data_IF_147919799511
#
_entry.id   IF_147919799511
#
_cell.length_a   1.000
_cell.length_b   1.000
_cell.length_c   1.000
_cell.angle_alpha   90.00
_cell.angle_beta   90.00
_cell.angle_gamma   90.00
#
_symmetry.space_group_name_H-M   'P 1'
#
loop_
_entity.id
_entity.type
_entity.pdbx_description
1 polymer ?
#
# COMPACT_ATOMS: atom_id res chain seq x y z
N UNK A 1 -64.73 -6.32 -34.89
CA UNK A 1 -64.60 -7.37 -34.43
C UNK A 1 -63.83 -9.03 -35.46
N UNK A 2 -62.86 -8.77 -34.80
CA UNK A 2 -62.05 -9.99 -35.05
C UNK A 2 -60.93 -10.40 -33.72
N UNK A 3 -61.10 -11.24 -33.09
CA UNK A 3 -59.89 -11.33 -31.76
C UNK A 3 -58.93 -12.11 -32.30
N UNK A 4 -58.14 -11.70 -32.00
CA UNK A 4 -56.73 -13.12 -32.03
C UNK A 4 -56.19 -12.78 -31.11
N UNK A 5 -56.57 -14.64 -30.36
CA UNK A 5 -55.80 -14.45 -29.42
C UNK A 5 -54.92 -15.30 -29.81
N UNK A 6 -53.62 -15.38 -28.54
CA UNK A 6 -52.43 -15.62 -28.78
C UNK A 6 -51.41 -15.76 -27.57
N UNK A 7 -51.57 -17.25 -26.89
CA UNK A 7 -50.97 -17.65 -26.20
C UNK A 7 -49.56 -17.53 -25.99
N UNK A 8 -48.97 -17.23 -25.08
CA UNK A 8 -47.87 -17.56 -24.69
C UNK A 8 -48.06 -18.45 -23.34
N UNK A 9 -46.87 -19.71 -23.86
CA UNK A 9 -46.41 -20.50 -23.28
C UNK A 9 -45.52 -20.27 -21.67
N UNK A 10 -46.24 -20.26 -20.45
CA UNK A 10 -45.15 -20.47 -19.22
C UNK A 10 -44.32 -21.30 -19.32
N UNK A 11 -42.96 -21.69 -20.20
CA UNK A 11 -42.43 -22.22 -19.79
C UNK A 11 -41.10 -21.66 -18.29
N UNK A 12 -41.37 -22.34 -17.61
CA UNK A 12 -40.52 -22.30 -16.49
C UNK A 12 -38.89 -22.24 -16.74
N UNK A 13 -38.49 -20.52 -17.12
CA UNK A 13 -36.96 -20.48 -16.84
C UNK A 13 -36.07 -21.18 -15.64
N UNK A 14 -35.64 -22.10 -15.13
CA UNK A 14 -34.75 -22.29 -14.04
C UNK A 14 -33.49 -21.55 -13.80
N UNK A 15 -33.77 -20.32 -13.00
CA UNK A 15 -33.04 -19.33 -12.84
C UNK A 15 -31.61 -20.12 -12.39
N UNK A 16 -30.82 -19.81 -13.21
CA UNK A 16 -29.35 -20.27 -13.00
C UNK A 16 -29.30 -19.25 -11.75
N UNK A 17 -28.92 -20.11 -10.52
CA UNK A 17 -28.56 -19.86 -9.43
C UNK A 17 -26.56 -19.69 -9.59
N UNK A 18 -26.70 -18.05 -10.36
CA UNK A 18 -25.22 -17.24 -10.50
C UNK A 18 -24.29 -18.05 -9.04
N UNK A 19 -23.55 -18.39 -9.28
CA UNK A 19 -22.63 -19.10 -8.14
C UNK A 19 -22.14 -18.18 -8.18
N UNK A 20 -22.43 -17.01 -7.09
CA UNK A 20 -21.40 -16.09 -6.49
C UNK A 20 -19.88 -16.41 -6.51
N UNK A 21 -18.97 -15.34 -7.60
CA UNK A 21 -17.74 -15.55 -6.93
C UNK A 21 -17.12 -15.33 -5.39
N UNK A 22 -16.41 -16.17 -4.89
CA UNK A 22 -15.95 -15.97 -3.37
C UNK A 22 -15.01 -14.46 -3.51
N UNK A 23 -15.19 -13.86 -2.67
CA UNK A 23 -14.54 -12.87 -2.44
C UNK A 23 -13.03 -12.60 -2.30
N UNK A 24 -11.97 -12.04 -2.52
CA UNK A 24 -10.77 -12.34 -2.83
C UNK A 24 -10.37 -12.27 -1.18
N UNK A 25 -10.78 -11.55 -0.24
CA UNK A 25 -10.25 -11.57 0.53
C UNK A 25 -11.38 -11.20 1.88
N UNK A 26 -10.97 -12.21 3.17
CA UNK A 26 -11.84 -12.03 4.46
C UNK A 26 -11.45 -11.30 5.49
N UNK A 27 -11.45 -10.43 6.05
CA UNK A 27 -10.63 -10.26 7.86
C UNK A 27 -11.16 -11.47 8.92
N UNK A 28 -10.58 -12.02 9.39
CA UNK A 28 -10.48 -12.85 10.15
C UNK A 28 -10.36 -12.29 11.39
N UNK A 29 -11.23 -12.36 12.60
CA UNK A 29 -10.52 -12.95 14.40
C UNK A 29 -9.44 -14.29 14.17
N UNK A 30 -8.61 -13.36 15.40
CA UNK A 30 -7.75 -14.35 15.70
C UNK A 30 -8.05 -16.08 15.47
N UNK A 31 -7.48 -16.75 14.93
CA UNK A 31 -7.56 -17.72 15.07
C UNK A 31 -8.85 -18.52 14.56
N UNK A 32 -9.72 -17.88 13.56
CA UNK A 32 -10.88 -18.18 12.87
C UNK A 32 -10.28 -19.48 11.45
N UNK A 33 -11.33 -19.92 11.37
CA UNK A 33 -11.22 -21.04 10.57
C UNK A 33 -11.20 -20.27 9.20
N UNK A 34 -10.83 -20.85 8.28
CA UNK A 34 -10.42 -20.23 6.82
C UNK A 34 -12.06 -20.46 5.98
N UNK A 35 -12.30 -20.04 5.60
CA UNK A 35 -13.66 -20.07 4.91
C UNK A 35 -13.79 -21.24 4.02
N UNK A 36 -12.78 -21.33 3.38
CA UNK A 36 -12.62 -23.00 2.44
C UNK A 36 -11.34 -23.02 2.13
N UNK A 37 -10.54 -23.96 1.61
CA UNK A 37 -9.61 -24.77 1.01
C UNK A 37 -8.71 -23.72 -0.09
N UNK A 38 -9.57 -23.14 -0.63
CA UNK A 38 -8.98 -22.42 -1.45
C UNK A 38 -8.60 -20.81 -1.12
N UNK A 39 -8.62 -20.38 0.32
CA UNK A 39 -7.63 -19.30 0.84
C UNK A 39 -7.05 -19.75 1.78
N UNK A 40 -5.57 -18.86 1.87
CA UNK A 40 -4.13 -18.39 2.44
C UNK A 40 -4.46 -18.02 3.82
N UNK A 41 -4.01 -17.92 4.79
CA UNK A 41 -4.02 -17.11 6.03
C UNK A 41 -2.59 -16.04 5.70
N UNK A 42 -2.87 -14.93 5.61
CA UNK A 42 -2.24 -14.07 5.58
C UNK A 42 -2.40 -13.38 7.42
N UNK A 43 -1.00 -13.03 8.37
CA UNK A 43 -1.06 -12.26 9.53
C UNK A 43 -0.37 -11.07 9.59
N UNK A 44 -0.95 -9.91 9.36
CA UNK A 44 -0.10 -8.98 9.39
C UNK A 44 -0.10 -8.16 10.94
N UNK A 45 1.61 -7.73 10.99
CA UNK A 45 1.92 -7.33 12.44
C UNK A 45 2.11 -5.87 12.42
N UNK A 46 1.70 -5.16 13.15
CA UNK A 46 1.81 -4.23 13.52
C UNK A 46 2.11 -3.56 14.58
N UNK A 47 3.11 -2.09 14.25
CA UNK A 47 3.79 -1.61 16.16
C UNK A 47 2.38 -1.06 16.46
N UNK A 48 2.39 -1.11 18.21
CA UNK A 48 1.43 -0.25 18.93
C UNK A 48 1.41 1.25 18.60
N UNK A 49 2.40 1.64 18.20
CA UNK A 49 2.71 3.25 18.51
C UNK A 49 2.80 3.58 17.39
N UNK A 50 2.36 3.32 16.26
CA UNK A 50 1.86 3.68 14.83
C UNK A 50 0.91 4.93 15.53
N UNK A 51 1.13 6.04 15.16
CA UNK A 51 0.24 7.12 15.74
C UNK A 51 -1.22 7.20 15.45
N UNK A 52 -2.04 6.75 15.79
CA UNK A 52 -3.18 7.32 15.24
C UNK A 52 -3.60 8.65 14.64
N UNK A 53 -2.90 8.62 13.45
CA UNK A 53 -3.19 10.51 12.96
C UNK A 53 -4.98 10.28 12.59
N UNK A 54 -5.79 10.55 13.55
CA UNK A 54 -6.83 10.64 13.14
C UNK A 54 -7.74 11.91 14.61
N UNK A 55 -6.88 12.61 14.93
CA UNK A 55 -6.95 13.51 15.87
C UNK A 55 -6.59 15.00 15.17
N UNK A 56 -7.01 15.69 14.13
CA UNK A 56 -7.17 16.93 14.00
C UNK A 56 -7.15 17.90 15.40
N UNK A 57 -6.19 18.17 15.97
CA UNK A 57 -6.56 19.34 16.66
C UNK A 57 -5.56 20.53 16.06
N UNK A 58 -6.27 21.89 15.61
CA UNK A 58 -5.83 23.21 14.72
C UNK A 58 -4.79 23.63 15.89
N UNK A 59 -3.81 23.44 15.21
CA UNK A 59 -3.06 24.26 15.83
C UNK A 59 -2.11 25.42 15.01
N UNK A 60 -2.55 26.57 15.51
CA UNK A 60 -2.84 27.82 14.85
C UNK A 60 -1.27 28.35 14.11
N UNK A 61 -1.44 28.97 13.44
CA UNK A 61 -0.43 29.35 12.52
C UNK A 61 1.01 29.88 12.95
N UNK A 62 1.84 30.63 12.36
CA UNK A 62 3.68 31.14 12.72
C UNK A 62 3.59 31.94 13.50
N UNK A 63 4.48 32.23 14.25
CA UNK A 63 5.05 33.24 15.10
C UNK A 63 6.45 33.27 15.13
N UNK A 64 7.16 34.51 13.93
CA UNK A 64 8.47 35.04 14.12
C UNK A 64 8.77 35.48 15.18
N UNK A 65 10.45 35.64 15.58
CA UNK A 65 10.75 36.53 16.30
C UNK A 65 10.96 36.64 18.04
N UNK A 66 11.74 36.06 18.70
CA UNK A 66 13.01 37.07 18.84
C UNK A 66 14.46 36.12 19.20
N UNK A 67 15.51 36.84 19.22
CA UNK A 67 17.06 36.59 19.61
C UNK A 67 16.80 37.04 21.02
N UNK A 68 17.63 36.61 22.05
CA UNK A 68 18.44 36.77 22.89
C UNK A 68 19.49 35.72 23.47
N UNK A 69 20.69 36.37 23.76
CA UNK A 69 21.97 35.66 24.11
C UNK A 69 22.05 34.49 25.66
N UNK A 70 22.38 33.67 25.30
CA UNK A 70 22.81 33.61 27.46
C UNK A 70 23.51 32.30 26.93
N UNK A 71 25.16 31.89 27.18
CA UNK A 71 25.63 31.15 26.89
C UNK A 71 25.00 29.84 28.62
N UNK A 72 24.73 28.59 28.59
CA UNK A 72 24.77 27.69 29.57
C UNK A 72 25.45 26.50 29.06
N UNK A 73 26.59 26.20 30.03
CA UNK A 73 27.08 25.42 29.96
C UNK A 73 26.34 23.50 29.93
N UNK A 74 27.04 22.72 29.60
CA UNK A 74 26.99 21.22 29.69
C UNK A 74 26.06 20.56 30.53
N UNK A 75 24.88 19.44 30.25
CA UNK A 75 24.69 18.79 31.23
C UNK A 75 24.66 17.56 29.76
N UNK A 76 24.94 16.42 29.93
CA UNK A 76 24.78 15.32 29.17
C UNK A 76 23.48 14.47 29.50
N UNK A 77 22.96 14.86 28.33
CA UNK A 77 21.24 14.32 28.16
C UNK A 77 21.88 12.76 27.50
N UNK A 78 22.27 11.90 28.63
CA UNK A 78 21.69 10.37 28.14
C UNK A 78 20.58 10.09 27.97
N UNK A 79 20.32 10.00 26.93
CA UNK A 79 19.51 9.13 26.58
C UNK A 79 19.24 7.94 27.31
N UNK A 80 17.81 8.42 28.22
CA UNK A 80 16.89 7.69 28.98
C UNK A 80 16.40 6.44 28.47
N UNK A 81 17.04 5.61 27.80
CA UNK A 81 16.18 4.30 27.04
C UNK A 81 15.31 3.47 28.43
N UNK A 82 14.34 4.42 28.45
CA UNK A 82 13.23 4.16 29.38
C UNK A 82 12.95 2.70 29.27
N UNK A 83 12.78 1.74 29.82
CA UNK A 83 12.25 -0.01 29.46
C UNK A 83 11.10 0.66 29.09
N UNK A 84 10.42 0.32 27.72
CA UNK A 84 9.19 0.33 26.89
C UNK A 84 9.06 -1.13 27.55
N UNK A 85 7.92 -1.19 28.28
CA UNK A 85 7.23 -2.85 28.21
C UNK A 85 6.89 -3.28 27.16
N UNK A 86 7.56 -4.34 26.59
CA UNK A 86 7.14 -4.94 25.58
C UNK A 86 5.88 -4.87 25.01
N UNK A 87 5.69 -4.26 23.87
CA UNK A 87 4.23 -3.78 23.75
C UNK A 87 4.04 -5.15 22.57
N UNK A 88 3.02 -6.15 22.82
CA UNK A 88 2.85 -6.62 22.02
C UNK A 88 2.28 -6.43 21.04
N UNK A 89 3.13 -6.68 19.35
CA UNK A 89 2.90 -6.02 17.71
C UNK A 89 1.35 -6.50 18.15
N UNK A 90 0.30 -5.46 17.66
CA UNK A 90 -0.90 -5.61 17.18
C UNK A 90 -0.99 -6.91 15.94
N UNK A 91 -1.98 -7.45 16.16
CA UNK A 91 -2.31 -8.70 15.33
C UNK A 91 -3.56 -8.73 13.91
N UNK A 92 -3.69 -8.77 12.93
CA UNK A 92 -4.67 -8.77 12.04
C UNK A 92 -4.47 -9.92 11.48
N UNK A 93 -5.39 -10.61 11.16
CA UNK A 93 -5.55 -11.38 10.35
C UNK A 93 -6.73 -11.99 9.17
N UNK A 94 -6.11 -12.15 7.88
CA UNK A 94 -6.35 -12.18 6.74
C UNK A 94 -6.93 -13.78 6.20
N UNK A 95 -8.07 -14.13 5.49
CA UNK A 95 -7.91 -15.27 4.53
C UNK A 95 -7.99 -14.61 2.86
N UNK A 96 -6.59 -14.66 2.35
CA UNK A 96 -6.56 -14.15 0.69
C UNK A 96 -6.80 -15.34 -0.08
N UNK A 97 -7.70 -15.39 -1.01
CA UNK A 97 -8.29 -16.60 -2.25
C UNK A 97 -7.04 -16.77 -2.84
N UNK A 98 -6.73 -17.93 -3.26
CA UNK A 98 -5.66 -18.34 -4.14
C UNK A 98 -5.91 -17.60 -5.61
N UNK A 99 -6.91 -17.37 -6.12
CA UNK A 99 -6.77 -16.32 -7.13
C UNK A 99 -5.84 -14.76 -6.81
N UNK A 100 -5.99 -14.56 -5.86
CA UNK A 100 -5.63 -13.16 -5.48
C UNK A 100 -4.08 -13.29 -4.62
N UNK A 101 -3.94 -14.58 -4.61
CA UNK A 101 -2.69 -14.85 -3.72
C UNK A 101 -1.74 -15.06 -5.17
N UNK A 102 -2.34 -16.00 -6.47
CA UNK A 102 -0.89 -16.01 -7.97
C UNK A 102 -0.68 -14.81 -8.00
N UNK A 103 -1.41 -13.51 -7.57
CA UNK A 103 -0.82 -12.42 -8.63
C UNK A 103 0.27 -11.80 -7.63
N UNK A 104 0.90 -12.57 -6.33
CA UNK A 104 2.07 -12.50 -5.21
C UNK A 104 3.06 -13.55 -6.07
N UNK A 105 4.33 -13.69 -6.38
CA UNK A 105 4.96 -14.58 -6.56
C UNK A 105 5.46 -15.06 -5.76
N UNK A 106 5.52 -14.57 -4.34
CA UNK A 106 6.15 -15.41 -3.53
C UNK A 106 5.05 -16.39 -2.86
N UNK A 107 4.01 -15.91 -2.52
CA UNK A 107 2.57 -17.07 -1.84
C UNK A 107 2.13 -17.72 -3.66
N UNK A 108 2.50 -17.24 -4.91
CA UNK A 108 2.50 -18.52 -6.12
C UNK A 108 3.68 -19.65 -5.96
N UNK A 109 4.59 -19.06 -5.28
CA UNK A 109 5.97 -20.21 -5.42
C UNK A 109 5.20 -21.35 -4.15
N UNK A 110 4.68 -21.02 -3.09
CA UNK A 110 4.39 -21.33 -1.96
C UNK A 110 3.16 -22.69 -2.11
N UNK A 111 2.37 -21.84 -2.63
CA UNK A 111 1.32 -22.65 -3.60
C UNK A 111 1.42 -23.66 -4.21
N UNK A 112 2.45 -23.39 -5.20
CA UNK A 112 2.82 -24.51 -6.19
C UNK A 112 3.50 -25.73 -5.79
N UNK A 113 3.94 -24.90 -4.49
CA UNK A 113 5.08 -26.42 -3.55
C UNK A 113 4.28 -27.08 -2.80
N UNK A 114 2.98 -26.76 -2.53
CA UNK A 114 2.34 -27.37 -1.89
C UNK A 114 1.24 -27.84 -2.84
N UNK A 115 0.94 -27.83 -3.54
CA UNK A 115 0.03 -28.75 -4.73
C UNK A 115 1.28 -30.09 -4.72
N UNK A 116 2.38 -29.77 -5.18
CA UNK A 116 3.52 -30.69 -5.42
C UNK A 116 3.82 -31.64 -4.52
N UNK A 117 3.32 -31.32 -3.29
CA UNK A 117 3.27 -32.43 -1.99
C UNK A 117 2.12 -33.23 -1.84
N UNK A 118 0.72 -32.66 -2.30
CA UNK A 118 -0.22 -33.41 -2.64
C UNK A 118 0.13 -34.80 -3.48
N UNK A 119 0.46 -34.54 -4.55
CA UNK A 119 0.63 -35.51 -5.98
C UNK A 119 1.51 -36.70 -5.51
N UNK A 120 2.61 -36.71 -4.55
CA UNK A 120 3.52 -37.61 -3.65
C UNK A 120 2.54 -39.08 -3.88
N UNK A 121 3.37 -39.94 -4.63
CA UNK A 121 2.00 -40.94 -4.56
C UNK A 121 2.79 -42.20 -2.93
N UNK A 122 1.88 -42.41 -2.44
CA UNK A 122 2.03 -42.63 -1.08
C UNK A 122 2.56 -44.24 -1.86
N UNK A 123 3.59 -44.66 -1.46
CA UNK A 123 4.20 -45.71 -1.87
C UNK A 123 3.64 -46.37 -0.90
N UNK A 124 3.28 -47.92 -1.41
CA UNK A 124 2.49 -49.09 -1.59
C UNK A 124 3.17 -49.52 -0.32
N UNK A 125 2.29 -49.74 0.91
CA UNK A 125 2.40 -50.32 2.19
C UNK A 125 1.51 -50.82 2.85
N UNK A 126 0.86 -51.66 2.55
CA UNK A 126 -0.27 -52.69 3.30
C UNK A 126 -0.38 -52.16 4.51
N UNK A 127 -1.56 -51.33 5.07
CA UNK A 127 -1.88 -51.24 6.43
C UNK A 127 -2.83 -50.37 6.65
N UNK A 128 -3.97 -50.71 6.69
CA UNK A 128 -5.13 -49.69 8.04
C UNK A 128 -5.43 -48.39 7.44
N UNK A 129 -6.76 -48.35 6.88
CA UNK A 129 -6.84 -46.99 6.81
C UNK A 129 -7.11 -46.15 7.70
N UNK A 130 -6.69 -44.68 7.85
CA UNK A 130 -6.87 -43.76 8.87
C UNK A 130 -8.02 -42.78 8.57
N UNK A 131 -9.13 -43.27 8.67
CA UNK A 131 -10.18 -42.16 8.57
C UNK A 131 -9.72 -40.76 9.54
N UNK A 132 -8.93 -39.37 8.32
CA UNK A 132 -8.28 -38.75 8.50
C UNK A 132 -7.94 -37.41 7.81
N UNK A 133 -8.85 -37.05 7.57
CA UNK A 133 -8.87 -35.94 6.24
C UNK A 133 -7.44 -34.77 6.67
N UNK A 134 -6.55 -35.21 5.95
CA UNK A 134 -5.39 -34.57 5.86
C UNK A 134 -5.65 -33.45 4.84
N UNK A 135 -6.65 -32.39 5.31
CA UNK A 135 -5.69 -31.00 4.79
C UNK A 135 -4.81 -30.42 5.34
N UNK A 136 -4.01 -30.61 3.84
CA UNK A 136 -2.59 -30.00 4.08
C UNK A 136 -2.92 -28.70 4.18
N UNK A 137 -3.26 -28.09 5.54
CA UNK A 137 -2.81 -26.45 6.14
C UNK A 137 -1.86 -26.47 5.51
N UNK A 138 -1.55 -24.98 4.61
CA UNK A 138 -0.62 -23.84 4.77
C UNK A 138 -0.58 -23.29 5.62
N UNK A 139 0.99 -23.24 6.02
CA UNK A 139 1.47 -22.53 7.21
C UNK A 139 0.76 -21.29 7.05
N UNK A 140 0.20 -19.91 8.11
CA UNK A 140 0.14 -19.01 7.79
C UNK A 140 1.37 -17.85 7.36
N UNK A 141 1.12 -17.18 6.51
CA UNK A 141 2.12 -16.05 6.32
C UNK A 141 2.32 -14.71 6.76
N UNK A 142 3.32 -14.64 7.46
CA UNK A 142 3.62 -13.33 8.31
C UNK A 142 3.80 -11.92 7.55
N UNK A 143 3.63 -11.22 7.56
CA UNK A 143 3.85 -10.12 6.92
C UNK A 143 4.42 -8.83 8.33
N UNK A 144 5.60 -9.10 8.38
CA UNK A 144 6.26 -8.10 9.29
C UNK A 144 5.58 -6.57 8.78
N UNK A 145 5.59 -5.99 10.07
CA UNK A 145 5.45 -4.08 10.11
C UNK A 145 4.51 -3.72 9.14
N UNK A 146 3.45 -4.77 9.04
CA UNK A 146 2.34 -4.25 7.76
C UNK A 146 0.96 -3.70 9.18
N UNK A 147 0.51 -2.87 8.40
CA UNK A 147 -1.07 -2.62 9.12
C UNK A 147 -1.90 -2.61 8.80
N UNK A 148 -3.55 -3.16 9.31
CA UNK A 148 -4.58 -3.48 8.34
C UNK A 148 -4.73 -2.66 7.50
N UNK A 149 -4.54 -1.62 7.26
CA UNK A 149 -4.72 0.18 6.41
C UNK A 149 -4.20 -0.78 4.95
N UNK A 150 -3.00 -0.66 5.29
CA UNK A 150 -1.90 -1.57 4.11
C UNK A 150 -2.20 -3.07 3.47
N UNK A 151 -2.28 -3.71 4.19
CA UNK A 151 -3.15 -5.01 3.73
C UNK A 151 -4.11 -5.34 2.87
N UNK A 152 -5.48 -3.91 3.28
CA UNK A 152 -6.55 -3.67 3.18
C UNK A 152 -6.51 -3.18 1.48
N UNK A 153 -5.35 -1.59 1.50
CA UNK A 153 -5.15 -1.20 0.06
C UNK A 153 -4.58 -2.33 -0.55
N UNK A 154 -3.58 -3.44 -0.41
CA UNK A 154 -3.11 -4.17 -1.20
C UNK A 154 -3.64 -5.11 -1.61
N UNK A 155 -5.02 -5.50 -0.48
CA UNK A 155 -6.34 -6.70 -1.22
C UNK A 155 -6.74 -5.71 -2.41
N UNK A 156 -7.63 -4.41 -1.98
CA UNK A 156 -7.87 -3.43 -2.64
C UNK A 156 -7.32 -3.35 -4.55
N UNK A 157 -5.90 -3.53 -4.48
CA UNK A 157 -5.09 -3.50 -5.60
C UNK A 157 -5.35 -4.49 -6.44
N UNK A 158 -5.05 -5.78 -5.67
CA UNK A 158 -5.25 -7.32 -6.20
C UNK A 158 -6.86 -7.57 -6.95
N UNK A 159 -7.70 -6.94 -6.24
CA UNK A 159 -9.08 -7.19 -6.32
C UNK A 159 -9.14 -6.05 -8.22
N UNK A 160 -8.96 -5.03 -8.25
CA UNK A 160 -8.60 -3.98 -9.28
C UNK A 160 -7.63 -5.09 -10.56
N UNK A 161 -6.53 -5.79 -10.78
CA UNK A 161 -5.68 -6.16 -11.38
C UNK A 161 -6.57 -7.47 -11.73
N UNK A 162 -7.85 -7.99 -11.16
CA UNK A 162 -8.64 -9.58 -11.50
C UNK A 162 -9.75 -8.82 -12.78
N UNK A 163 -9.72 -7.49 -12.40
CA UNK A 163 -10.79 -6.79 -14.22
C UNK A 163 -10.38 -6.06 -14.70
N UNK A 164 -9.07 -5.33 -14.66
CA UNK A 164 -7.77 -4.25 -15.09
C UNK A 164 -6.41 -4.86 -15.64
N UNK A 165 -6.11 -4.18 -16.41
CA UNK A 165 -4.25 -4.80 -16.97
C UNK A 165 -3.95 -3.64 -16.20
N UNK A 166 -2.63 -3.43 -15.49
CA UNK A 166 -1.91 -2.28 -14.94
C UNK A 166 -1.10 -2.04 -16.00
N UNK A 167 -0.41 -0.75 -15.92
CA UNK A 167 0.55 -0.36 -16.58
C UNK A 167 1.55 -0.51 -16.87
N UNK A 168 2.14 -0.81 -17.87
CA UNK A 168 3.71 -1.42 -17.92
C UNK A 168 5.07 0.09 -17.98
N UNK A 169 5.23 0.43 -16.94
CA UNK A 169 6.10 1.49 -16.45
C UNK A 169 7.77 1.02 -17.14
N UNK A 170 7.93 1.93 -17.89
CA UNK A 170 9.93 1.95 -17.79
C UNK A 170 10.28 2.95 -17.26
N UNK A 171 11.51 2.18 -16.97
CA UNK A 171 12.41 3.35 -16.16
C UNK A 171 13.71 3.66 -17.32
N UNK A 172 14.28 4.81 -16.46
CA UNK A 172 13.44 5.86 -15.87
C UNK A 172 12.01 6.30 -16.94
N UNK A 173 11.46 7.09 -15.32
CA UNK A 173 10.08 7.71 -16.29
C UNK A 173 10.43 8.67 -17.43
N UNK A 174 9.82 8.64 -18.83
CA UNK A 174 9.88 9.48 -19.98
C UNK A 174 8.51 10.32 -20.11
N UNK A 175 8.03 10.62 -19.09
CA UNK A 175 6.77 11.65 -19.23
C UNK A 175 5.82 11.58 -17.90
N UNK A 176 4.74 12.66 -17.51
CA UNK A 176 4.71 12.88 -16.34
C UNK A 176 3.84 11.47 -16.02
N UNK A 177 3.47 11.06 -14.60
CA UNK A 177 3.33 9.87 -13.85
C UNK A 177 1.41 9.75 -14.58
N UNK A 178 1.06 10.64 -14.78
CA UNK A 178 -0.63 10.91 -15.23
C UNK A 178 -0.76 10.54 -16.85
N UNK A 179 0.72 10.75 -17.11
CA UNK A 179 0.50 10.40 -18.60
C UNK A 179 0.73 8.73 -19.11
N UNK A 180 1.31 8.09 -18.43
CA UNK A 180 1.74 6.89 -17.86
C UNK A 180 1.36 5.99 -17.86
N UNK A 181 0.45 6.31 -16.49
CA UNK A 181 -0.76 5.45 -15.33
C UNK A 181 -2.32 5.48 -16.44
N UNK A 182 -2.77 4.29 -16.09
CA UNK A 182 -4.40 4.42 -16.06
C UNK A 182 -4.91 5.18 -15.47
N UNK A 183 -6.15 5.97 -15.87
CA UNK A 183 -6.44 6.59 -14.64
C UNK A 183 -6.73 6.04 -13.30
N UNK A 184 -7.36 5.00 -13.17
CA UNK A 184 -7.50 4.06 -12.07
C UNK A 184 -6.37 3.69 -11.02
N UNK A 185 -5.41 3.75 -11.84
CA UNK A 185 -3.91 3.46 -11.06
C UNK A 185 -3.34 4.46 -10.40
N UNK A 186 -4.28 5.83 -10.67
CA UNK A 186 -3.88 7.08 -9.84
C UNK A 186 -4.75 7.70 -8.86
N UNK A 187 -5.98 7.12 -9.52
CA UNK A 187 -7.26 7.25 -8.50
C UNK A 187 -6.54 6.30 -7.22
N UNK A 188 -6.19 5.01 -7.54
CA UNK A 188 -6.20 3.88 -6.74
C UNK A 188 -5.24 4.53 -5.72
N UNK A 189 -3.82 5.08 -6.47
CA UNK A 189 -2.79 5.43 -5.20
C UNK A 189 -3.32 7.09 -4.10
N UNK A 190 -3.95 7.97 -4.67
CA UNK A 190 -4.76 9.04 -4.40
C UNK A 190 -5.49 8.44 -3.02
N UNK A 191 -6.58 7.55 -3.31
CA UNK A 191 -7.69 7.05 -2.66
C UNK A 191 -7.63 5.41 -2.02
N UNK A 192 -6.44 4.51 -2.04
CA UNK A 192 -6.80 3.43 -1.02
C UNK A 192 -4.89 3.73 -1.02
N UNK A 193 -3.95 4.73 -1.44
CA UNK A 193 -2.87 4.29 -0.68
C UNK A 193 -2.08 5.96 0.23
N UNK A 194 -3.71 6.73 0.30
CA UNK A 194 -3.06 7.94 1.53
C UNK A 194 -4.50 7.33 2.45
N UNK A 195 -4.04 8.15 3.89
CA UNK A 195 -5.12 8.38 4.69
C UNK A 195 -5.64 8.59 4.55
N UNK A 196 -7.09 8.65 5.82
CA UNK A 196 -8.58 9.38 5.17
C UNK A 196 -8.14 10.43 5.31
N UNK A 197 -7.36 11.05 6.27
CA UNK A 197 -7.37 13.13 6.05
C UNK A 197 -6.92 13.34 4.91
N UNK A 198 -5.62 12.98 4.24
CA UNK A 198 -4.73 13.22 2.96
C UNK A 198 -6.19 12.98 1.66
N UNK A 199 -6.57 11.92 2.04
CA UNK A 199 -7.38 11.38 0.84
C UNK A 199 -9.03 12.45 0.50
N UNK A 200 -9.09 13.08 2.11
CA UNK A 200 -10.34 14.02 2.19
C UNK A 200 -9.92 15.54 1.26
N UNK A 201 -9.09 15.84 2.00
CA UNK A 201 -8.26 17.09 1.41
C UNK A 201 -8.52 17.15 -0.07
N UNK A 202 -7.73 15.55 -0.45
CA UNK A 202 -7.52 15.95 -2.21
C UNK A 202 -8.98 15.92 -2.87
N UNK A 203 -10.01 14.93 -2.65
CA UNK A 203 -10.95 14.98 -2.75
C UNK A 203 -12.23 16.31 -2.58
N UNK A 204 -11.88 16.89 -1.40
CA UNK A 204 -11.97 18.55 -1.78
C UNK A 204 -11.13 19.70 -2.66
N UNK A 205 -9.99 19.19 -2.64
CA UNK A 205 -9.02 20.34 -3.62
C UNK A 205 -9.52 20.07 -4.77
N UNK A 206 -10.07 18.88 -5.07
CA UNK A 206 -10.93 18.32 -6.67
C UNK A 206 -12.21 19.09 -7.03
N UNK A 207 -12.87 19.00 -6.22
CA UNK A 207 -14.34 19.47 -6.06
C UNK A 207 -14.34 21.01 -6.17
N UNK A 208 -13.31 21.82 -5.29
CA UNK A 208 -13.69 23.00 -5.16
C UNK A 208 -13.27 23.87 -6.25
N UNK A 209 -12.14 22.69 -7.16
CA UNK A 209 -11.55 23.68 -8.29
C UNK A 209 -12.50 23.35 -9.27
N UNK A 210 -13.77 22.68 -9.19
CA UNK A 210 -15.22 22.78 -10.25
C UNK A 210 -15.74 24.45 -10.31
N UNK A 211 -16.29 24.88 -9.15
CA UNK A 211 -16.62 26.13 -9.89
C UNK A 211 -16.20 27.42 -10.38
N UNK A 212 -14.34 27.40 -10.87
CA UNK A 212 -14.00 28.48 -11.42
C UNK A 212 -14.14 28.52 -12.92
N UNK A 213 -14.46 27.01 -13.50
CA UNK A 213 -14.64 27.02 -14.55
C UNK A 213 -16.01 27.11 -15.74
N UNK A 214 -16.06 28.81 -16.06
CA UNK A 214 -16.86 28.98 -16.96
C UNK A 214 -15.67 29.69 -18.12
N UNK A 215 -14.44 30.10 -18.27
CA UNK A 215 -13.89 30.98 -19.19
C UNK A 215 -12.10 30.40 -19.01
N UNK A 216 -11.70 29.64 -18.68
CA UNK A 216 -10.02 29.56 -18.58
C UNK A 216 -9.75 27.94 -19.18
N UNK A 217 -8.97 27.95 -20.44
CA UNK A 217 -8.67 26.85 -20.89
C UNK A 217 -7.78 25.88 -19.88
N UNK A 218 -7.81 24.46 -19.87
CA UNK A 218 -7.60 23.59 -18.55
C UNK A 218 -6.26 23.70 -19.14
N UNK A 219 -5.51 24.87 -18.36
CA UNK A 219 -4.48 24.87 -17.51
C UNK A 219 -3.56 23.12 -16.98
N UNK A 220 -2.72 22.95 -16.71
CA UNK A 220 -1.72 22.31 -15.89
C UNK A 220 -1.83 22.20 -14.45
N UNK A 221 -2.56 23.34 -14.03
CA UNK A 221 -3.13 23.47 -12.72
C UNK A 221 -3.66 22.57 -11.78
N UNK A 222 -4.60 21.35 -12.44
CA UNK A 222 -4.97 20.70 -11.47
C UNK A 222 -4.28 19.29 -11.13
N UNK A 223 -3.26 18.72 -11.60
CA UNK A 223 -2.19 18.10 -11.34
C UNK A 223 -1.35 18.36 -10.35
N UNK A 224 -1.75 19.88 -9.90
CA UNK A 224 -0.98 20.45 -9.12
C UNK A 224 -1.38 20.19 -7.72
N UNK A 225 -2.71 20.36 -7.98
CA UNK A 225 -3.62 20.58 -6.59
C UNK A 225 -3.66 19.52 -5.34
N UNK A 226 -3.35 18.26 -6.40
CA UNK A 226 -3.04 16.65 -4.80
C UNK A 226 -1.89 16.89 -4.61
N UNK A 227 -0.88 17.18 -5.48
CA UNK A 227 0.68 17.23 -4.68
C UNK A 227 1.15 18.17 -4.11
N UNK A 228 0.11 19.73 -3.91
CA UNK A 228 0.28 20.31 -2.88
C UNK A 228 0.10 20.10 -1.79
N UNK A 229 -1.48 18.97 -1.43
CA UNK A 229 -1.90 18.57 -0.42
C UNK A 229 -1.32 17.47 -0.06
N UNK A 230 -0.45 16.63 -0.84
CA UNK A 230 0.48 15.56 -0.23
C UNK A 230 1.90 16.27 0.57
N UNK A 231 2.36 17.29 -0.12
CA UNK A 231 3.25 17.94 0.16
C UNK A 231 3.12 18.78 1.53
N UNK A 232 1.93 19.31 1.83
CA UNK A 232 2.05 20.61 2.82
C UNK A 232 1.55 19.02 4.34
N UNK A 233 1.65 17.67 3.84
CA UNK A 233 0.97 16.57 4.75
C UNK A 233 2.36 15.68 4.79
N UNK A 234 3.04 16.27 4.43
CA UNK A 234 4.83 15.54 4.30
C UNK A 234 5.38 15.52 5.42
N UNK A 235 6.33 14.78 5.79
CA UNK A 235 6.05 13.01 4.97
C UNK A 235 5.24 12.07 5.84
N UNK A 236 4.36 12.22 6.51
CA UNK A 236 3.49 11.66 6.90
C UNK A 236 2.17 11.50 6.21
N UNK A 237 1.96 12.03 5.00
CA UNK A 237 0.86 11.46 3.78
C UNK A 237 1.66 10.38 3.27
N UNK A 238 2.73 10.16 3.06
CA UNK A 238 3.64 8.93 2.22
C UNK A 238 3.39 7.72 3.22
N UNK A 239 3.35 7.51 4.25
CA UNK A 239 3.58 6.42 5.36
C UNK A 239 2.49 5.12 4.80
N UNK A 240 1.34 5.53 4.15
CA UNK A 240 0.45 4.08 3.62
C UNK A 240 1.14 3.80 2.25
N UNK A 241 1.48 5.05 1.40
CA UNK A 241 1.96 4.53 0.40
C UNK A 241 2.97 3.64 0.62
N UNK A 242 4.20 4.14 1.27
CA UNK A 242 5.38 3.84 1.79
C UNK A 242 5.39 2.18 2.07
N UNK A 243 4.39 1.67 3.04
CA UNK A 243 3.97 0.63 3.52
C UNK A 243 3.91 -0.28 2.49
N UNK A 244 2.60 0.09 1.37
CA UNK A 244 2.41 -0.63 0.24
C UNK A 244 3.45 -0.73 -0.59
N UNK A 245 4.37 0.00 -0.63
CA UNK A 245 5.33 -0.48 -1.87
C UNK A 245 5.80 -1.11 -0.67
N UNK A 246 6.69 -0.94 0.19
CA UNK A 246 7.39 -2.08 0.76
C UNK A 246 6.85 -3.90 0.75
N UNK A 247 5.17 -3.65 1.22
CA UNK A 247 4.55 -4.80 1.34
C UNK A 247 4.38 -5.92 -0.32
N UNK A 248 4.15 -4.67 -1.69
CA UNK A 248 4.40 -4.85 -2.36
C UNK A 248 5.83 -5.66 -3.12
N UNK A 249 7.01 -5.61 -2.81
CA UNK A 249 8.35 -5.61 -2.75
C UNK A 249 8.21 -6.99 -2.42
N UNK A 250 7.85 -7.30 -0.83
CA UNK A 250 7.89 -8.58 0.03
C UNK A 250 7.19 -9.57 -0.59
N UNK A 251 5.87 -9.06 -0.82
CA UNK A 251 4.76 -10.04 -1.99
C UNK A 251 5.51 -10.15 -3.23
N UNK A 252 6.41 -9.36 -3.80
CA UNK A 252 6.87 -9.66 -5.33
C UNK A 252 5.67 -9.71 -6.09
N UNK A 253 4.93 -8.40 -5.75
CA UNK A 253 3.81 -7.43 -6.69
C UNK A 253 4.61 -6.69 -8.02
N UNK A 254 4.82 -7.22 -8.50
CA UNK A 254 5.90 -6.11 -9.77
C UNK A 254 5.39 -5.16 -10.14
N UNK A 255 3.86 -4.88 -10.52
CA UNK A 255 3.42 -3.94 -10.59
C UNK A 255 2.57 -2.86 -9.65
N UNK A 256 2.50 -3.30 -8.95
CA UNK A 256 2.39 -2.41 -7.55
C UNK A 256 3.39 -2.03 -7.41
N UNK A 257 5.08 -2.55 -7.06
CA UNK A 257 5.77 -1.50 -6.93
C UNK A 257 6.28 -0.53 -7.96
N UNK A 258 6.09 -1.06 -8.66
CA UNK A 258 6.38 -0.08 -10.32
C UNK A 258 6.14 0.99 -9.73
N UNK A 259 4.15 1.00 -9.58
CA UNK A 259 3.43 1.96 -9.85
C UNK A 259 3.70 3.31 -8.60
N UNK A 260 3.88 2.71 -7.10
CA UNK A 260 4.09 3.24 -5.88
C UNK A 260 5.14 4.18 -6.10
N UNK A 261 6.67 3.35 -6.83
CA UNK A 261 8.16 3.62 -6.80
C UNK A 261 8.25 4.93 -7.87
N UNK A 262 7.08 4.50 -9.27
CA UNK A 262 6.86 5.62 -9.66
C UNK A 262 6.33 7.51 -9.36
N UNK A 263 4.98 6.48 -8.57
CA UNK A 263 4.39 7.89 -8.04
C UNK A 263 5.57 8.79 -6.84
N UNK A 264 6.13 8.09 -6.21
CA UNK A 264 7.14 8.31 -5.31
C UNK A 264 8.23 9.32 -6.08
N UNK A 265 8.60 8.41 -7.27
CA UNK A 265 9.96 9.12 -8.25
C UNK A 265 9.10 10.81 -8.40
N UNK A 266 7.76 10.42 -8.99
CA UNK A 266 6.89 12.16 -9.53
C UNK A 266 6.83 12.79 -8.79
N UNK A 267 6.25 12.82 -7.59
CA UNK A 267 5.86 13.95 -6.06
C UNK A 267 7.82 14.54 -6.65
N UNK A 268 9.40 13.84 -5.96
CA UNK A 268 10.10 14.09 -5.89
C UNK A 268 10.61 15.05 -7.44
N UNK A 269 10.17 14.48 -7.98
CA UNK A 269 10.36 15.44 -9.45
C UNK A 269 9.78 16.86 -10.00
N UNK A 270 8.61 16.68 -9.57
CA UNK A 270 7.59 17.73 -8.90
C UNK A 270 8.17 18.76 -7.91
N UNK A 271 9.09 18.82 -7.03
CA UNK A 271 9.42 19.26 -6.16
C UNK A 271 10.17 20.71 -6.72
N UNK A 272 9.75 21.58 -6.33
CA UNK A 272 10.34 23.21 -6.72
C UNK A 272 11.43 23.56 -6.29
N UNK A 273 11.83 23.00 -5.19
CA UNK A 273 13.18 23.55 -4.03
C UNK A 273 13.00 22.49 -3.36
N UNK A 274 14.57 22.31 -3.16
CA UNK A 274 15.08 21.42 -2.29
C UNK A 274 14.61 21.56 -0.67
N UNK A 275 13.92 22.23 -0.37
CA UNK A 275 13.02 22.32 1.17
C UNK A 275 11.87 21.28 1.03
N UNK A 276 11.56 21.20 -0.07
CA UNK A 276 10.20 20.67 -0.51
C UNK A 276 10.49 19.17 -0.46
N UNK A 277 11.67 18.79 -1.63
CA UNK A 277 12.43 17.27 -1.26
C UNK A 277 12.40 16.69 -0.05
N UNK A 278 13.02 18.00 1.00
CA UNK A 278 13.27 17.64 2.14
C UNK A 278 12.56 17.51 3.10
N UNK A 279 11.02 17.94 2.83
CA UNK A 279 10.14 17.92 3.55
C UNK A 279 8.90 16.14 3.12
N UNK A 280 9.46 16.01 1.71
CA UNK A 280 9.13 15.12 1.30
C UNK A 280 9.91 13.79 1.87
N UNK A 281 10.70 13.94 2.31
CA UNK A 281 11.76 12.60 2.41
C UNK A 281 11.62 12.75 4.27
N UNK A 282 10.88 13.50 4.65
CA UNK A 282 11.01 13.92 6.34
C UNK A 282 11.77 14.27 6.89
N UNK A 283 12.92 14.65 6.17
CA UNK A 283 13.97 16.27 6.60
C UNK A 283 13.82 17.33 6.93
N UNK A 284 14.21 17.65 7.96
CA UNK A 284 14.15 19.28 8.91
C UNK A 284 15.39 19.97 7.86
N UNK A 285 16.09 19.10 7.87
CA UNK A 285 17.65 20.01 6.63
C UNK A 285 18.28 19.28 5.91
N UNK A 286 19.34 18.98 5.34
CA UNK A 286 20.34 18.03 4.50
C UNK A 286 20.96 17.29 5.87
N UNK A 287 21.53 16.32 5.69
CA UNK A 287 22.18 15.87 6.65
C UNK A 287 23.98 16.26 6.23
N UNK A 288 24.60 16.26 7.67
CA UNK A 288 26.11 17.17 7.61
C UNK A 288 26.54 15.48 7.22
N UNK A 289 27.97 15.09 6.50
CA UNK A 289 28.70 14.32 6.65
C UNK A 289 28.80 13.57 7.11
N UNK A 290 28.94 13.91 8.48
CA UNK A 290 29.18 12.89 9.88
C UNK A 290 27.96 12.29 10.17
N UNK A 291 26.91 12.85 10.14
CA UNK A 291 25.36 11.99 9.83
C UNK A 291 25.49 10.97 8.86
N UNK A 292 26.02 10.80 7.59
CA UNK A 292 25.91 10.57 6.70
C UNK A 292 26.98 9.11 6.75
N UNK A 293 28.11 9.70 7.71
CA UNK A 293 29.12 8.55 7.32
C UNK A 293 28.51 7.02 7.52
N UNK A 294 27.81 6.90 8.91
CA UNK A 294 27.60 5.41 9.18
C UNK A 294 26.28 4.61 7.91
N UNK A 295 25.56 5.77 7.04
CA UNK A 295 24.99 5.13 5.96
C UNK A 295 25.99 4.88 4.78
N UNK A 296 26.95 5.62 4.42
CA UNK A 296 28.62 5.43 3.84
C UNK A 296 29.02 4.07 4.09
N UNK A 297 28.65 3.75 5.16
CA UNK A 297 29.75 2.41 5.78
C UNK A 297 28.72 1.42 5.40
N UNK A 298 27.31 1.47 5.69
CA UNK A 298 26.44 0.36 5.62
C UNK A 298 26.18 0.22 3.73
N UNK A 299 26.19 1.33 3.04
CA UNK A 299 25.91 1.28 1.40
C UNK A 299 26.72 2.35 0.89
N UNK A 300 28.02 1.89 0.84
CA UNK A 300 29.43 2.44 0.31
C UNK A 300 28.56 2.81 -1.15
N UNK A 301 27.64 2.72 -2.02
CA UNK A 301 27.56 2.99 -3.31
C UNK A 301 27.00 4.24 -3.16
N UNK A 302 26.79 4.67 -2.10
CA UNK A 302 25.64 6.09 -1.80
C UNK A 302 26.86 7.20 -1.34
N UNK A 303 27.99 7.29 -1.51
CA UNK A 303 29.24 7.99 -1.41
C UNK A 303 29.10 8.49 -2.37
N UNK A 304 29.51 10.02 -3.03
CA UNK A 304 29.77 10.81 -3.99
C UNK A 304 31.06 10.38 -4.50
N UNK A 305 30.88 9.97 -5.54
CA UNK A 305 32.78 9.44 -6.33
C UNK A 305 33.02 10.94 -6.55
N UNK A 306 34.20 11.49 -5.17
CA UNK A 306 35.18 12.56 -5.69
C UNK A 306 35.52 12.28 -6.75
N UNK A 307 36.07 11.43 -7.82
CA UNK A 307 36.54 11.79 -8.91
C UNK A 307 36.03 12.69 -9.72
N UNK A 308 35.12 12.74 -9.71
CA UNK A 308 34.12 14.16 -10.77
C UNK A 308 34.64 15.06 -10.75
N UNK A 309 35.62 16.28 -10.46
CA UNK A 309 35.53 17.49 -11.07
C UNK A 309 35.65 17.56 -12.47
N UNK A 310 34.51 18.66 -12.40
CA UNK A 310 34.01 19.09 -13.97
C UNK A 310 35.89 20.07 -14.68
#
# INVERSE_FOLDING_TARGET
>A
MVAGDCGTDSTGGAKAAGKDIPPLFVSLSPNAQLPSKDYLRLVALSNPDTPKIGGCSPSAGPLMNKAAQGPRDGNDNILTYTNSKERNPQRHEFALHVRGARYCRLLETMLDTSDLQLDSPRHNGKGTAPDSGLSVSMSPVVLPQATEKGCLALFAYLELITKRVPSMLSKPLRAPLEELVQPWELEFLLHNCMYDDVRSCIERATNDNSWEKENKTPSSDKRQAHYVVILEKAPQSLDLLLEVAMLSDFLLIESLRQLTCAFIASLACNASSEEELLRLSGLERPMTEDELEPLYLQFPFLRPDNNVEP
#
